data_IF_721114624657
#
_entry.id   IF_721114624657
#
_cell.length_a   1.000
_cell.length_b   1.000
_cell.length_c   1.000
_cell.angle_alpha   90.00
_cell.angle_beta   90.00
_cell.angle_gamma   90.00
#
_symmetry.space_group_name_H-M   'P 1'
#
loop_
_entity.id
_entity.type
_entity.pdbx_description
1 polymer ?
#
# COMPACT_ATOMS: atom_id res chain seq x y z
N UNK A 1 13.42 42.37 2.03
CA UNK A 1 13.44 41.12 2.89
C UNK A 1 12.27 40.15 3.12
N UNK A 2 13.07 39.38 1.77
CA UNK A 2 12.63 37.79 1.24
C UNK A 2 13.28 36.96 1.37
N UNK A 3 13.02 36.41 2.45
CA UNK A 3 13.69 34.97 3.14
C UNK A 3 13.19 33.88 3.65
N UNK A 4 11.53 33.33 2.76
CA UNK A 4 11.28 32.02 3.50
C UNK A 4 9.96 31.55 2.21
N UNK A 5 10.76 30.91 1.49
CA UNK A 5 10.04 29.68 0.38
C UNK A 5 10.33 28.64 0.72
N UNK A 6 11.71 28.31 1.20
CA UNK A 6 11.98 26.94 1.54
C UNK A 6 11.28 25.98 1.86
N UNK A 7 10.37 26.12 3.23
CA UNK A 7 9.43 25.16 3.85
C UNK A 7 8.43 24.92 3.03
N UNK A 8 7.96 24.93 1.61
CA UNK A 8 6.54 24.63 1.63
C UNK A 8 6.47 23.25 -0.16
N UNK A 9 8.50 22.56 -0.28
CA UNK A 9 8.28 21.50 -1.27
C UNK A 9 7.55 20.22 -0.65
N UNK A 10 7.56 20.14 1.04
CA UNK A 10 7.16 18.84 0.86
C UNK A 10 5.64 19.11 1.48
N UNK A 11 4.64 19.97 1.48
CA UNK A 11 3.54 20.16 1.50
C UNK A 11 2.94 19.63 0.18
N UNK A 12 3.50 19.69 -1.26
CA UNK A 12 2.71 19.93 -2.19
C UNK A 12 3.36 18.47 -2.66
N UNK A 13 4.61 18.10 -2.48
CA UNK A 13 4.18 16.00 -2.78
C UNK A 13 3.25 15.71 -1.95
N UNK A 14 2.90 15.83 -0.84
CA UNK A 14 2.20 15.03 0.29
C UNK A 14 0.57 15.45 -0.14
N UNK A 15 0.29 16.83 -0.68
CA UNK A 15 -0.87 17.12 -1.49
C UNK A 15 -1.25 16.19 -2.61
N UNK A 16 -0.28 15.95 -3.00
CA UNK A 16 -0.22 15.07 -4.92
C UNK A 16 -0.29 13.58 -4.38
N UNK A 17 0.36 13.04 -3.51
CA UNK A 17 0.12 11.90 -2.86
C UNK A 17 -1.03 11.66 -2.70
N UNK A 18 -1.98 12.11 -1.39
CA UNK A 18 -3.52 12.67 -0.92
C UNK A 18 -4.51 12.33 -2.31
N UNK A 19 -4.07 12.95 -3.35
CA UNK A 19 -4.86 13.16 -4.63
C UNK A 19 -4.69 11.91 -5.39
N UNK A 20 -3.92 10.92 -5.32
CA UNK A 20 -3.69 10.34 -5.93
C UNK A 20 -4.08 8.86 -5.07
N UNK A 21 -4.36 8.97 -3.64
CA UNK A 21 -4.81 8.03 -2.91
C UNK A 21 -6.54 8.29 -3.14
N UNK A 22 -7.24 8.80 -4.16
CA UNK A 22 -8.52 8.44 -4.77
C UNK A 22 -8.45 7.77 -5.41
N UNK A 23 -9.62 6.70 -5.71
CA UNK A 23 -9.54 5.52 -6.95
C UNK A 23 -9.90 6.60 -7.78
N UNK A 24 -8.70 7.14 -8.22
CA UNK A 24 -8.87 8.19 -9.73
C UNK A 24 -9.22 6.77 -11.11
N UNK A 25 -10.26 6.48 -11.64
CA UNK A 25 -10.09 5.73 -12.87
C UNK A 25 -8.91 5.95 -14.18
N UNK A 26 -7.79 4.57 -14.05
CA UNK A 26 -6.84 4.92 -14.59
C UNK A 26 -6.99 4.08 -15.63
N UNK A 27 -6.76 4.90 -16.80
CA UNK A 27 -7.11 3.91 -18.43
C UNK A 27 -6.14 2.64 -18.75
N UNK A 28 -4.85 2.85 -17.53
CA UNK A 28 -4.47 1.41 -18.29
C UNK A 28 -4.98 0.07 -17.41
N UNK A 29 -6.41 0.17 -16.35
CA UNK A 29 -7.11 -0.96 -16.24
C UNK A 29 -7.96 -1.47 -17.26
N UNK A 30 -8.16 -0.75 -18.11
CA UNK A 30 -9.05 -1.06 -19.16
C UNK A 30 -8.75 -2.07 -20.12
N UNK A 31 -7.63 -2.19 -20.15
CA UNK A 31 -7.00 -3.41 -20.68
C UNK A 31 -6.59 -4.73 -20.40
N UNK A 32 -7.06 -4.69 -19.17
CA UNK A 32 -7.19 -5.92 -18.20
C UNK A 32 -8.43 -6.52 -18.09
N UNK A 33 -9.62 -5.60 -18.39
CA UNK A 33 -10.91 -5.55 -17.91
C UNK A 33 -11.38 -6.88 -18.89
N UNK A 34 -12.25 -7.67 -18.71
CA UNK A 34 -12.61 -8.67 -19.86
C UNK A 34 -13.36 -8.08 -20.74
N UNK A 35 -13.26 -8.79 -21.83
CA UNK A 35 -13.74 -7.57 -23.12
C UNK A 35 -15.69 -7.46 -22.93
N UNK A 36 -15.91 -6.48 -22.85
CA UNK A 36 -17.47 -5.77 -22.66
C UNK A 36 -17.89 -4.49 -21.16
N UNK A 37 -16.56 -5.40 -20.19
CA UNK A 37 -16.72 -4.70 -19.12
C UNK A 37 -15.96 -3.17 -18.87
N UNK A 38 -16.52 -2.49 -18.47
CA UNK A 38 -16.26 -0.99 -18.22
C UNK A 38 -15.91 -1.46 -16.58
N UNK A 39 -14.82 -0.38 -16.13
CA UNK A 39 -14.58 0.17 -14.85
C UNK A 39 -15.57 1.14 -14.31
N UNK A 40 -16.16 0.83 -12.95
CA UNK A 40 -17.39 1.68 -12.25
C UNK A 40 -16.64 2.88 -11.08
N UNK A 41 -15.15 2.95 -11.31
CA UNK A 41 -14.29 3.58 -10.25
C UNK A 41 -14.29 4.92 -10.32
N UNK A 42 -14.87 5.70 -11.70
CA UNK A 42 -15.30 7.17 -11.66
C UNK A 42 -16.76 7.25 -10.50
N UNK A 43 -17.55 6.36 -10.12
CA UNK A 43 -18.54 6.37 -9.51
C UNK A 43 -18.07 5.87 -8.28
N UNK A 44 -16.90 5.96 -8.01
CA UNK A 44 -16.87 5.31 -6.50
C UNK A 44 -16.88 3.81 -6.22
N UNK A 45 -17.20 2.92 -7.00
CA UNK A 45 -16.73 1.59 -7.07
C UNK A 45 -15.21 1.20 -7.32
N UNK A 46 -14.62 0.49 -6.71
CA UNK A 46 -13.06 -0.38 -6.65
C UNK A 46 -13.74 -1.40 -7.44
N UNK A 47 -12.35 -1.27 -8.50
CA UNK A 47 -12.34 -2.06 -9.12
C UNK A 47 -12.40 -3.71 -9.08
N UNK A 48 -11.98 -3.62 -7.94
CA UNK A 48 -11.72 -5.54 -6.94
C UNK A 48 -13.05 -5.80 -6.88
N UNK A 49 -13.80 -5.01 -6.27
CA UNK A 49 -14.97 -5.06 -5.95
C UNK A 49 -15.69 -5.37 -7.23
N UNK A 50 -16.33 -5.02 -8.23
CA UNK A 50 -16.52 -5.33 -9.38
C UNK A 50 -15.87 -6.58 -10.22
N UNK A 51 -14.58 -6.95 -9.99
CA UNK A 51 -14.34 -8.12 -10.18
C UNK A 51 -14.61 -9.29 -9.36
N UNK A 52 -14.71 -8.97 -8.07
CA UNK A 52 -15.26 -10.46 -7.45
C UNK A 52 -16.40 -11.05 -7.81
N UNK A 53 -17.87 -9.75 -7.98
CA UNK A 53 -19.03 -10.04 -8.30
C UNK A 53 -19.00 -10.76 -9.28
N UNK A 54 -18.04 -10.37 -10.35
CA UNK A 54 -18.05 -11.14 -11.84
C UNK A 54 -17.30 -12.70 -11.20
N UNK A 55 -16.70 -12.66 -10.77
CA UNK A 55 -16.12 -14.06 -10.34
C UNK A 55 -16.95 -14.94 -9.58
N UNK A 56 -17.67 -14.18 -8.76
CA UNK A 56 -18.64 -15.23 -7.92
C UNK A 56 -19.89 -15.56 -8.98
N UNK A 57 -20.60 -14.74 -9.41
CA UNK A 57 -21.21 -15.12 -10.70
C UNK A 57 -20.83 -16.33 -11.81
N UNK A 58 -19.30 -16.15 -12.13
CA UNK A 58 -18.78 -17.32 -12.58
C UNK A 58 -19.12 -18.75 -11.73
N UNK A 59 -18.53 -18.26 -9.89
CA UNK A 59 -18.74 -19.75 -9.30
C UNK A 59 -20.22 -20.04 -9.79
N UNK A 60 -20.96 -19.25 -9.17
CA UNK A 60 -21.96 -20.06 -9.34
C UNK A 60 -22.89 -20.33 -10.57
N UNK A 61 -22.52 -19.91 -11.81
CA UNK A 61 -22.90 -20.06 -12.97
C UNK A 61 -22.06 -21.51 -13.40
N UNK A 62 -21.09 -21.81 -12.62
CA UNK A 62 -20.04 -22.95 -13.11
C UNK A 62 -20.84 -24.43 -12.15
N UNK A 63 -21.34 -23.98 -10.88
CA UNK A 63 -21.90 -24.95 -9.86
C UNK A 63 -23.64 -25.42 -10.58
N UNK A 64 -24.58 -24.20 -11.02
CA UNK A 64 -25.53 -24.64 -11.64
C UNK A 64 -25.21 -25.39 -13.01
N UNK A 65 -24.16 -25.86 -13.92
CA UNK A 65 -23.82 -26.40 -14.72
C UNK A 65 -23.30 -27.51 -14.52
N UNK A 66 -22.99 -27.90 -13.39
CA UNK A 66 -22.42 -28.68 -12.41
C UNK A 66 -20.66 -29.24 -12.93
N UNK A 67 -20.28 -28.33 -13.06
CA UNK A 67 -18.64 -28.14 -13.28
C UNK A 67 -17.99 -28.67 -11.92
N UNK A 68 -18.83 -28.57 -10.87
CA UNK A 68 -17.65 -28.51 -9.53
C UNK A 68 -19.19 -28.66 -8.61
N UNK A 69 -18.76 -29.43 -7.24
CA UNK A 69 -19.63 -29.78 -6.55
C UNK A 69 -19.81 -28.63 -5.24
N UNK A 70 -20.87 -28.46 -4.76
CA UNK A 70 -21.44 -27.63 -3.73
C UNK A 70 -20.17 -27.74 -2.82
N UNK A 71 -19.52 -28.72 -1.96
CA UNK A 71 -18.60 -28.20 -1.25
C UNK A 71 -17.36 -27.16 -2.07
N UNK A 72 -17.09 -27.63 -2.79
CA UNK A 72 -15.97 -27.14 -3.42
C UNK A 72 -16.79 -25.84 -4.59
N UNK A 73 -17.63 -25.28 -4.91
CA UNK A 73 -18.25 -24.01 -4.96
C UNK A 73 -18.02 -23.29 -3.74
N UNK A 74 -18.02 -23.66 -2.54
CA UNK A 74 -18.71 -22.99 -1.24
C UNK A 74 -16.71 -22.98 -0.80
N UNK A 75 -15.74 -23.78 -1.31
CA UNK A 75 -14.17 -23.31 -0.76
C UNK A 75 -13.88 -22.25 -1.87
N UNK A 76 -13.98 -21.93 -2.99
CA UNK A 76 -13.66 -21.67 -3.76
C UNK A 76 -14.38 -19.60 -3.35
N UNK A 77 -15.69 -19.66 -3.19
CA UNK A 77 -16.03 -18.47 -2.56
C UNK A 77 -15.28 -17.99 -1.18
N UNK A 78 -14.87 -18.91 -0.20
CA UNK A 78 -14.12 -18.46 0.76
C UNK A 78 -13.22 -18.28 0.40
N UNK A 79 -12.18 -18.69 -0.67
CA UNK A 79 -10.86 -18.20 -1.10
C UNK A 79 -11.33 -16.67 -2.04
N UNK A 80 -12.02 -16.84 -2.13
CA UNK A 80 -12.79 -15.07 -2.90
C UNK A 80 -12.89 -13.92 -1.81
N UNK A 81 -13.63 -14.70 -0.68
CA UNK A 81 -14.02 -13.34 0.39
C UNK A 81 -12.44 -13.23 1.01
N UNK A 82 -11.74 -14.47 1.05
CA UNK A 82 -10.35 -13.80 1.81
C UNK A 82 -9.53 -12.54 1.03
N UNK A 83 -9.20 -12.76 -0.60
CA UNK A 83 -8.97 -11.73 -1.27
C UNK A 83 -9.75 -10.17 -0.77
N UNK A 84 -10.80 -10.26 -0.85
CA UNK A 84 -11.73 -9.23 -0.91
C UNK A 84 -11.24 -8.46 0.40
N UNK A 85 -11.28 -9.80 1.70
CA UNK A 85 -10.92 -8.85 2.96
C UNK A 85 -9.74 -8.27 3.21
N UNK A 86 -8.49 -9.11 2.65
CA UNK A 86 -6.93 -8.71 2.39
C UNK A 86 -6.95 -6.98 1.72
N UNK A 87 -8.11 -6.93 0.89
CA UNK A 87 -7.87 -5.56 0.08
C UNK A 87 -8.71 -4.39 0.60
N UNK A 88 -9.63 -5.21 1.11
CA UNK A 88 -10.44 -4.03 2.49
C UNK A 88 -9.59 -3.50 3.55
N UNK A 89 -8.27 -4.34 4.09
CA UNK A 89 -7.61 -4.11 5.19
C UNK A 89 -6.81 -3.46 4.57
N UNK A 90 -6.03 -3.40 2.75
CA UNK A 90 -4.91 -2.51 2.35
C UNK A 90 -5.92 -1.24 2.37
N UNK A 91 -6.70 -1.58 1.73
CA UNK A 91 -7.78 0.28 1.55
C UNK A 91 -7.81 0.56 3.02
N UNK A 92 -8.24 0.40 4.14
CA UNK A 92 -7.89 0.70 5.79
C UNK A 92 -6.92 0.82 6.01
N UNK A 93 -5.82 0.46 5.36
CA UNK A 93 -4.35 1.22 6.02
C UNK A 93 -3.98 2.47 5.29
N UNK A 94 -4.41 2.43 3.86
CA UNK A 94 -3.99 3.41 2.84
C UNK A 94 -5.01 4.59 3.25
N UNK A 95 -6.44 3.88 3.57
CA UNK A 95 -6.80 5.50 3.35
C UNK A 95 -7.10 6.27 5.38
N UNK A 96 -6.52 4.99 6.06
CA UNK A 96 -6.21 5.61 7.46
C UNK A 96 -5.48 7.31 7.10
N UNK A 97 -5.53 8.24 7.06
CA UNK A 97 -4.66 9.76 7.35
C UNK A 97 -3.71 9.42 8.56
N UNK A 98 -2.57 9.54 8.47
CA UNK A 98 -1.94 10.27 9.38
C UNK A 98 -2.14 11.48 9.74
N UNK A 99 -2.37 11.95 10.60
CA UNK A 99 -2.91 13.49 11.13
C UNK A 99 -1.27 14.27 10.51
N UNK A 100 -1.10 15.04 9.31
CA UNK A 100 -0.37 15.90 8.78
C UNK A 100 -0.04 16.90 10.04
N UNK A 101 -0.81 17.36 10.61
CA UNK A 101 -0.31 18.63 11.91
C UNK A 101 0.18 18.00 13.10
N UNK A 102 -0.08 16.15 13.23
CA UNK A 102 0.99 15.44 14.08
C UNK A 102 2.60 15.42 13.84
N UNK A 103 2.57 15.29 12.29
CA UNK A 103 4.47 15.21 11.80
C UNK A 103 4.62 16.38 12.58
N UNK A 104 3.79 17.74 11.70
CA UNK A 104 4.97 19.35 12.07
C UNK A 104 4.99 19.45 13.52
N UNK A 105 3.64 18.94 14.08
CA UNK A 105 3.96 19.23 15.48
C UNK A 105 5.21 18.53 16.44
N UNK A 106 5.82 16.93 16.29
CA UNK A 106 6.59 16.39 16.27
C UNK A 106 8.08 17.22 16.37
N UNK A 107 8.37 17.53 14.64
CA UNK A 107 9.44 18.44 14.51
C UNK A 107 9.14 19.55 15.10
N UNK A 108 8.68 20.54 15.90
CA UNK A 108 8.34 21.22 16.60
C UNK A 108 8.99 21.02 17.89
N UNK A 109 8.17 20.27 18.41
CA UNK A 109 8.51 19.97 19.99
C UNK A 109 9.78 19.32 19.86
N UNK A 110 10.58 18.83 19.03
CA UNK A 110 11.99 18.18 18.80
C UNK A 110 12.68 19.06 18.82
N UNK A 111 12.54 20.59 17.78
CA UNK A 111 13.08 21.32 17.71
C UNK A 111 12.98 22.49 18.65
N UNK A 112 11.97 22.44 19.93
CA UNK A 112 12.49 22.81 20.86
C UNK A 112 13.09 22.39 21.88
N UNK A 113 12.88 21.35 21.96
CA UNK A 113 13.80 20.56 22.53
C UNK A 113 15.39 20.38 22.73
N UNK A 114 15.80 20.32 21.64
CA UNK A 114 16.82 20.79 21.36
C UNK A 114 17.23 21.74 21.96
N UNK A 115 16.98 23.28 21.82
CA UNK A 115 16.78 24.22 22.23
C UNK A 115 17.43 24.27 23.70
N UNK A 116 15.86 23.76 24.51
CA UNK A 116 16.21 24.09 26.01
C UNK A 116 16.90 22.73 26.64
N UNK A 117 16.96 21.43 26.07
CA UNK A 117 18.03 20.74 26.53
C UNK A 117 19.71 21.39 27.19
N UNK A 118 20.23 21.84 26.22
CA UNK A 118 21.88 22.44 26.44
C UNK A 118 21.38 23.70 28.13
N UNK A 119 20.31 24.20 28.66
CA UNK A 119 20.01 24.85 29.40
C UNK A 119 19.69 24.03 30.74
N UNK A 120 19.15 22.92 30.70
CA UNK A 120 19.27 21.78 31.62
C UNK A 120 20.30 21.64 31.79
N UNK A 121 21.15 21.42 31.31
CA UNK A 121 22.73 20.45 31.51
C UNK A 121 23.91 21.15 32.13
N UNK A 122 23.32 22.31 31.00
CA UNK A 122 24.99 23.34 31.45
C UNK A 122 25.47 24.01 32.62
N UNK A 123 24.81 23.79 33.72
CA UNK A 123 25.42 23.61 35.20
C UNK A 123 26.40 22.55 35.29
N UNK A 124 25.77 21.58 35.14
CA UNK A 124 26.89 19.92 35.75
C UNK A 124 27.93 19.87 34.50
N UNK A 125 27.79 19.89 33.27
CA UNK A 125 28.75 19.70 32.23
C UNK A 125 29.10 20.62 31.58
N UNK A 126 29.26 22.30 31.91
CA UNK A 126 29.82 23.39 31.35
C UNK A 126 30.24 23.30 30.03
N UNK A 127 31.15 23.43 29.88
CA UNK A 127 31.58 23.00 28.37
C UNK A 127 31.41 21.82 27.39
N UNK A 128 31.13 20.66 27.97
CA UNK A 128 30.56 19.31 27.36
C UNK A 128 29.15 19.20 27.65
N UNK A 129 28.36 20.38 27.92
CA UNK A 129 26.79 20.57 27.41
C UNK A 129 26.95 20.25 26.10
N UNK A 130 27.89 20.94 25.38
CA UNK A 130 27.69 21.29 23.83
C UNK A 130 28.02 20.04 23.13
N UNK A 131 28.87 19.35 22.80
CA UNK A 131 29.18 18.03 22.36
C UNK A 131 28.36 16.60 22.90
N UNK A 132 27.47 16.81 24.38
CA UNK A 132 26.58 16.23 24.75
C UNK A 132 25.24 16.32 24.27
N UNK A 133 24.66 17.63 24.04
CA UNK A 133 23.71 18.18 23.26
C UNK A 133 23.31 17.61 22.21
N UNK A 134 24.48 17.77 20.99
CA UNK A 134 24.75 17.22 19.97
C UNK A 134 24.57 15.96 19.35
N UNK A 135 24.90 15.17 20.19
CA UNK A 135 24.96 13.65 21.03
C UNK A 135 23.37 13.01 20.74
N UNK A 136 22.83 13.60 21.98
CA UNK A 136 21.62 13.41 22.18
C UNK A 136 20.73 13.70 20.64
N UNK A 137 20.42 14.96 20.24
CA UNK A 137 20.04 15.34 19.21
C UNK A 137 20.29 14.57 17.90
N UNK A 138 21.16 14.31 18.06
CA UNK A 138 21.26 13.25 16.26
C UNK A 138 20.79 11.86 16.77
N UNK A 139 20.61 11.25 18.18
CA UNK A 139 19.88 10.06 17.82
C UNK A 139 18.52 10.34 17.61
N UNK A 140 17.94 11.63 18.26
CA UNK A 140 16.78 11.79 18.57
C UNK A 140 15.80 12.21 17.04
N UNK A 141 17.01 12.99 16.28
CA UNK A 141 16.23 13.37 15.13
C UNK A 141 16.19 12.21 14.15
N UNK A 142 17.61 11.31 14.66
CA UNK A 142 17.88 9.82 13.85
C UNK A 142 16.55 9.25 13.30
N UNK A 143 16.22 8.91 14.91
CA UNK A 143 14.41 8.16 15.53
C UNK A 143 13.64 9.11 14.59
N UNK A 144 13.59 10.01 14.79
CA UNK A 144 12.11 10.78 13.92
C UNK A 144 12.38 11.16 12.20
N UNK A 145 13.63 10.82 11.66
CA UNK A 145 13.85 11.10 9.90
C UNK A 145 13.43 8.97 10.01
N UNK A 146 13.72 8.22 10.87
CA UNK A 146 13.11 6.86 10.15
C UNK A 146 12.09 6.44 10.42
N UNK A 147 11.69 7.48 11.16
CA UNK A 147 10.02 6.98 12.06
C UNK A 147 8.98 7.76 10.26
N UNK A 148 9.33 8.90 10.02
CA UNK A 148 8.54 9.48 8.81
C UNK A 148 8.86 8.34 7.38
N UNK A 149 10.28 7.76 7.71
CA UNK A 149 10.07 6.85 6.16
C UNK A 149 9.39 5.75 6.50
N UNK A 150 9.18 5.12 7.38
CA UNK A 150 7.82 4.13 7.86
C UNK A 150 6.97 4.38 7.68
N UNK A 151 6.19 5.82 7.87
CA UNK A 151 4.91 5.94 8.11
C UNK A 151 3.96 6.17 6.65
N UNK A 152 4.48 5.74 5.48
CA UNK A 152 3.85 5.50 3.89
C UNK A 152 4.94 4.37 3.29
N UNK A 153 4.03 2.90 4.12
CA UNK A 153 5.25 2.09 3.75
C UNK A 153 4.46 1.70 2.03
N UNK A 154 3.42 1.90 1.88
CA UNK A 154 3.21 2.13 0.44
C UNK A 154 3.58 3.26 -0.84
N UNK A 155 4.63 4.23 -0.21
CA UNK A 155 5.24 5.19 -0.91
C UNK A 155 5.90 4.85 -1.98
N UNK A 156 6.74 5.88 -2.73
CA UNK A 156 7.93 5.24 -3.56
C UNK A 156 9.19 5.32 -2.86
N UNK A 157 9.49 5.40 -1.66
CA UNK A 157 10.79 5.85 -1.24
C UNK A 157 11.37 3.97 -1.38
N UNK A 158 12.92 4.28 -1.27
CA UNK A 158 13.45 3.30 -1.38
C UNK A 158 13.10 2.14 -0.51
N UNK A 159 12.81 1.95 0.85
CA UNK A 159 12.48 1.47 1.95
C UNK A 159 11.00 1.02 1.65
N UNK A 160 9.79 1.57 0.81
CA UNK A 160 8.73 1.07 0.94
C UNK A 160 8.48 -0.35 0.46
N UNK A 161 7.64 -0.69 -0.01
CA UNK A 161 7.26 -1.75 0.03
C UNK A 161 7.15 -2.17 -1.41
N UNK A 162 7.62 -3.01 -2.60
CA UNK A 162 7.62 -2.64 -4.17
C UNK A 162 6.61 -3.62 -4.28
N UNK A 163 4.95 -2.90 -4.07
CA UNK A 163 3.97 -3.17 -4.72
C UNK A 163 4.01 -4.13 -5.71
N UNK A 164 4.77 -2.79 -6.98
CA UNK A 164 4.87 -3.29 -8.59
C UNK A 164 5.56 -4.83 -8.57
N UNK A 165 6.79 -4.35 -8.03
CA UNK A 165 7.50 -5.71 -8.01
C UNK A 165 6.55 -6.87 -7.53
N UNK A 166 6.04 -6.93 -6.50
CA UNK A 166 4.68 -8.35 -6.44
C UNK A 166 4.08 -8.50 -7.20
N UNK A 167 3.34 -7.47 -7.89
CA UNK A 167 2.07 -7.65 -8.42
C UNK A 167 2.41 -8.17 -10.25
N UNK A 168 4.06 -8.13 -10.45
CA UNK A 168 4.35 -8.36 -11.89
C UNK A 168 4.87 -9.95 -11.24
N UNK A 169 5.82 -10.15 -10.54
CA UNK A 169 5.98 -11.44 -10.04
C UNK A 169 4.69 -12.60 -10.19
N UNK A 170 3.38 -11.84 -9.18
CA UNK A 170 2.37 -12.56 -9.09
C UNK A 170 1.65 -12.78 -10.27
N UNK A 171 1.44 -11.77 -11.47
CA UNK A 171 0.93 -11.38 -12.77
C UNK A 171 1.81 -13.02 -13.76
N UNK A 172 3.40 -13.38 -13.77
CA UNK A 172 4.18 -14.17 -14.24
C UNK A 172 3.49 -15.43 -13.70
N UNK A 173 3.84 -15.50 -12.46
CA UNK A 173 3.48 -16.72 -11.85
C UNK A 173 2.19 -17.89 -12.25
N UNK A 174 0.95 -16.78 -12.55
CA UNK A 174 -0.56 -16.87 -12.28
C UNK A 174 -0.33 -17.52 -14.08
N UNK A 175 0.19 -16.47 -15.23
CA UNK A 175 0.64 -16.54 -16.59
C UNK A 175 1.28 -18.20 -16.50
N UNK A 176 2.25 -18.32 -16.51
CA UNK A 176 3.17 -19.76 -16.22
C UNK A 176 2.00 -20.86 -15.91
N UNK A 177 1.31 -20.35 -14.68
CA UNK A 177 0.59 -21.85 -14.19
C UNK A 177 -0.89 -22.16 -15.05
N UNK A 178 -1.50 -20.89 -15.79
CA UNK A 178 -2.25 -21.07 -16.85
C UNK A 178 -1.84 -21.74 -18.15
N UNK A 179 -0.54 -21.53 -18.79
CA UNK A 179 -0.18 -21.78 -19.69
C UNK A 179 0.25 -23.46 -19.58
N UNK A 180 1.19 -23.58 -18.83
CA UNK A 180 1.21 -25.45 -18.36
C UNK A 180 -0.15 -25.91 -18.03
N UNK A 181 -1.33 -25.52 -17.37
CA UNK A 181 -2.23 -25.91 -17.26
C UNK A 181 -3.06 -26.57 -18.89
N UNK A 182 -2.74 -25.27 -19.73
CA UNK A 182 -3.45 -25.73 -20.92
C UNK A 182 -2.63 -26.53 -22.09
N UNK A 183 -1.61 -26.59 -21.74
CA UNK A 183 -0.47 -27.43 -22.23
C UNK A 183 -0.88 -28.67 -21.74
N UNK A 184 -1.22 -28.91 -20.47
CA UNK A 184 -1.18 -30.47 -20.51
C UNK A 184 0.06 -31.06 -19.64
N UNK A 185 1.15 -30.50 -19.18
CA UNK A 185 2.74 -30.50 -18.87
C UNK A 185 2.27 -31.45 -18.14
N UNK A 186 3.34 -32.02 -17.80
CA UNK A 186 3.82 -33.60 -16.07
C UNK A 186 3.74 -32.63 -15.10
N UNK A 187 2.97 -31.63 -15.01
CA UNK A 187 2.85 -30.91 -13.48
C UNK A 187 1.20 -30.85 -13.67
N UNK A 188 0.78 -30.53 -14.67
CA UNK A 188 -1.26 -31.04 -14.92
C UNK A 188 -1.29 -31.63 -16.02
N UNK A 189 -1.07 -33.20 -15.27
CA UNK A 189 -1.72 -34.18 -16.50
C UNK A 189 -3.01 -33.95 -16.69
N UNK A 190 -3.32 -33.89 -18.10
CA UNK A 190 -4.70 -33.71 -18.76
C UNK A 190 -4.94 -34.72 -18.75
N UNK A 191 -5.59 -35.66 -17.49
CA UNK A 191 -6.40 -36.95 -17.58
C UNK A 191 -7.65 -36.79 -18.79
N UNK A 192 -7.75 -37.18 -19.79
CA UNK A 192 -8.78 -37.36 -20.76
C UNK A 192 -9.20 -37.75 -20.16
N UNK A 193 -10.88 -37.50 -18.87
CA UNK A 193 -11.77 -37.82 -19.18
C UNK A 193 -13.06 -38.80 -20.22
N UNK A 194 -12.41 -39.84 -20.48
CA UNK A 194 -13.03 -40.84 -21.35
C UNK A 194 -14.59 -40.37 -21.14
#
# INVERSE_FOLDING_TARGET
MRLLPSLLPSTKAQLRHHEESTSVAKPEYNELLPYGIRGFEDRGLGLLLQLSVEIEAYIKRGQDRGWFYAPQASQLQTQLNAIVTAYSNLETIHLTPIAVASLIHLQQVLALFGIVLPFGIVAQMQWYAIPMTAAIMFTVYGIEAIGAQLEDPFGYDKNDIKVDAIVEDLRVETIVLLEEWRSGSVTFPQNKLT
#
